data_IF_411814910203
#
_entry.id   IF_411814910203
#
_cell.length_a   1.000
_cell.length_b   1.000
_cell.length_c   1.000
_cell.angle_alpha   90.00
_cell.angle_beta   90.00
_cell.angle_gamma   90.00
#
_symmetry.space_group_name_H-M   'P 1'
#
loop_
_entity.id
_entity.type
_entity.pdbx_description
1 polymer ?
#
# COMPACT_ATOMS: atom_id res chain seq x y z
N UNK A 1 1.32 -16.97 11.91
CA UNK A 1 0.70 -16.18 10.50
C UNK A 1 1.49 -15.89 9.22
N UNK A 2 1.96 -16.50 8.22
CA UNK A 2 2.72 -15.93 6.87
C UNK A 2 2.11 -14.94 6.20
N UNK A 3 2.84 -13.97 6.16
CA UNK A 3 3.10 -12.38 6.03
C UNK A 3 2.14 -12.67 4.67
N UNK A 4 1.66 -11.76 3.63
CA UNK A 4 1.07 -11.88 2.40
C UNK A 4 2.15 -11.52 1.25
N UNK A 5 2.22 -12.00 -0.23
CA UNK A 5 3.02 -11.70 -0.80
C UNK A 5 2.20 -10.72 -1.55
N UNK A 6 2.76 -9.61 -1.70
CA UNK A 6 2.25 -8.24 -1.97
C UNK A 6 2.48 -7.95 -3.61
N UNK A 7 1.59 -7.86 -4.19
CA UNK A 7 1.92 -6.84 -5.88
C UNK A 7 1.25 -5.88 -5.82
N UNK A 8 2.61 -4.63 -6.68
CA UNK A 8 1.44 -3.06 -6.48
C UNK A 8 2.28 -2.65 -7.56
N UNK A 9 1.21 -2.45 -8.56
CA UNK A 9 1.50 -1.64 -10.05
C UNK A 9 1.24 -0.28 -9.86
N UNK A 10 1.13 0.72 -8.59
CA UNK A 10 1.07 1.53 -7.95
C UNK A 10 2.65 2.63 -8.53
N UNK A 11 2.70 2.99 -9.57
CA UNK A 11 4.38 3.37 -10.08
C UNK A 11 4.48 5.08 -10.03
N UNK A 12 3.38 5.88 -9.54
CA UNK A 12 3.21 6.88 -8.89
C UNK A 12 3.28 7.32 -7.51
N UNK A 13 3.21 6.12 -7.07
CA UNK A 13 4.10 6.16 -5.08
C UNK A 13 4.92 5.82 -5.28
N UNK A 14 5.54 6.66 -3.51
CA UNK A 14 6.66 6.52 -2.80
C UNK A 14 6.82 5.38 -2.61
N UNK A 15 6.27 4.76 -2.30
CA UNK A 15 6.59 3.16 -2.01
C UNK A 15 6.26 2.00 -2.88
N UNK A 16 6.37 2.30 -4.26
CA UNK A 16 6.80 1.77 -5.78
C UNK A 16 8.08 1.16 -6.00
N UNK A 17 8.50 -0.21 -6.15
CA UNK A 17 9.60 -0.67 -6.26
C UNK A 17 9.91 -1.33 -7.85
N UNK A 18 10.81 -1.16 -8.73
CA UNK A 18 10.61 -2.11 -9.90
C UNK A 18 10.21 -3.57 -9.57
N UNK A 19 9.69 -4.04 -10.77
CA UNK A 19 9.03 -5.76 -10.34
C UNK A 19 7.48 -5.72 -9.67
N UNK A 20 7.22 -4.93 -9.73
CA UNK A 20 6.11 -5.01 -9.03
C UNK A 20 5.77 -5.17 -7.65
N UNK A 21 6.84 -4.44 -6.54
CA UNK A 21 7.29 -4.68 -5.18
C UNK A 21 6.84 -3.30 -4.54
N UNK A 22 6.34 -3.86 -3.76
CA UNK A 22 6.00 -2.75 -2.76
C UNK A 22 6.89 -2.23 -1.01
N UNK A 23 7.97 -1.56 -1.14
CA UNK A 23 8.59 -1.45 -0.10
C UNK A 23 7.82 -0.39 1.45
N UNK A 24 6.69 -0.14 1.29
CA UNK A 24 5.53 -0.24 2.39
C UNK A 24 5.89 -0.99 3.88
N UNK A 25 6.26 -0.76 4.49
CA UNK A 25 5.92 -1.40 6.25
C UNK A 25 5.14 -1.72 6.32
N UNK A 26 3.63 -0.95 5.76
CA UNK A 26 2.46 -1.25 6.24
C UNK A 26 1.66 -0.83 4.96
N UNK A 27 0.55 -1.66 4.56
CA UNK A 27 -0.38 -1.19 3.47
C UNK A 27 -1.73 -1.29 4.08
N UNK A 28 -2.47 -0.46 4.14
CA UNK A 28 -3.98 0.29 4.34
C UNK A 28 -4.85 0.34 3.74
N UNK A 29 -5.51 -0.42 3.78
CA UNK A 29 -7.09 -0.56 2.75
C UNK A 29 -8.36 -0.12 3.26
N UNK A 30 -8.66 1.16 2.71
CA UNK A 30 -10.13 1.48 3.12
C UNK A 30 -10.84 1.55 2.23
N UNK A 31 -12.54 1.58 2.24
CA UNK A 31 -13.53 1.85 1.11
C UNK A 31 -13.12 3.32 0.82
N UNK A 32 -13.72 3.49 -0.71
CA UNK A 32 -13.40 4.75 -1.46
C UNK A 32 -13.96 5.43 -0.23
N UNK A 33 -13.57 6.83 -0.43
CA UNK A 33 -14.69 7.95 0.74
C UNK A 33 -15.85 8.42 0.11
N UNK A 34 -15.82 8.50 -1.27
CA UNK A 34 -16.98 8.71 -1.74
C UNK A 34 -18.48 7.61 -1.55
N UNK A 35 -18.24 6.32 -1.66
CA UNK A 35 -19.18 5.26 -1.46
C UNK A 35 -19.42 5.06 -0.09
N UNK A 36 -18.14 5.29 1.17
CA UNK A 36 -18.63 4.65 2.20
C UNK A 36 -18.52 3.06 2.34
N UNK A 37 -18.77 2.22 1.11
CA UNK A 37 -18.87 0.57 0.87
C UNK A 37 -17.90 0.51 -0.14
N UNK A 38 -17.65 -1.03 0.16
CA UNK A 38 -17.06 -1.87 -0.95
C UNK A 38 -17.95 -2.94 -1.47
N UNK A 39 -18.64 -2.74 -2.76
CA UNK A 39 -19.42 -3.85 -3.49
C UNK A 39 -17.95 -4.12 -4.70
N UNK A 40 -17.55 -3.60 -5.08
CA UNK A 40 -16.30 -3.89 -6.41
C UNK A 40 -14.80 -3.49 -5.72
N UNK A 41 -13.85 -3.81 -6.71
CA UNK A 41 -12.40 -3.54 -6.57
C UNK A 41 -12.28 -1.87 -6.39
N UNK A 42 -13.10 -1.44 -7.55
CA UNK A 42 -12.85 -0.14 -7.63
C UNK A 42 -13.55 0.71 -6.65
N UNK A 43 -14.13 0.15 -5.49
CA UNK A 43 -14.69 0.70 -4.60
C UNK A 43 -13.66 0.64 -3.35
N UNK A 44 -11.96 0.24 -3.29
CA UNK A 44 -11.08 0.65 -2.28
C UNK A 44 -10.16 1.34 -2.62
N UNK A 45 -9.93 1.59 -1.96
CA UNK A 45 -8.80 2.88 -1.63
C UNK A 45 -7.20 2.12 -0.76
N UNK A 46 -5.75 2.32 -1.57
CA UNK A 46 -4.76 2.29 -0.36
C UNK A 46 -4.21 3.60 0.35
N UNK A 47 -4.87 3.97 1.34
CA UNK A 47 -4.41 4.86 2.00
C UNK A 47 -2.86 5.30 2.21
N UNK A 48 -2.16 4.01 2.48
CA UNK A 48 -1.03 4.04 2.27
C UNK A 48 -0.19 4.94 1.40
N UNK A 49 -0.92 5.20 0.30
CA UNK A 49 -0.78 5.98 -1.03
C UNK A 49 -0.38 7.19 -0.87
N UNK A 50 1.53 7.50 -0.89
CA UNK A 50 2.26 8.83 -1.33
C UNK A 50 2.73 9.20 -2.68
N UNK A 51 1.87 9.90 -3.20
CA UNK A 51 2.13 10.52 -4.72
C UNK A 51 3.58 11.00 -4.83
N UNK A 52 4.58 10.33 -5.50
CA UNK A 52 5.69 10.79 -5.76
C UNK A 52 5.34 11.90 -6.87
N UNK A 53 5.62 13.29 -6.18
CA UNK A 53 5.96 15.04 -6.81
C UNK A 53 7.33 14.70 -6.75
N UNK A 54 7.27 16.01 -7.73
CA UNK A 54 8.99 15.86 -8.15
C UNK A 54 10.09 16.48 -6.62
N UNK A 55 11.24 15.64 -7.22
CA UNK A 55 12.06 15.48 -6.55
C UNK A 55 12.03 16.56 -5.50
N UNK A 56 11.66 17.89 -5.68
CA UNK A 56 11.73 18.64 -4.00
C UNK A 56 10.88 18.48 -3.75
N UNK A 57 9.56 17.63 -3.54
CA UNK A 57 8.60 17.09 -2.49
C UNK A 57 9.42 15.94 -2.07
N UNK A 58 10.38 15.11 -2.16
CA UNK A 58 11.43 14.28 -1.51
C UNK A 58 12.05 14.66 -0.44
N UNK A 59 12.08 15.89 -0.31
CA UNK A 59 12.47 17.04 0.75
C UNK A 59 11.51 16.71 2.42
N UNK A 60 10.24 16.81 1.69
CA UNK A 60 9.02 16.81 3.42
C UNK A 60 9.57 15.48 3.23
N UNK A 61 9.61 14.08 2.67
CA UNK A 61 9.87 12.71 3.30
C UNK A 61 11.40 13.14 3.94
N UNK A 62 11.82 13.72 4.37
CA UNK A 62 13.34 13.67 5.08
C UNK A 62 13.05 14.36 6.61
N UNK A 63 12.22 13.77 7.23
CA UNK A 63 11.83 14.51 8.71
C UNK A 63 13.56 14.53 9.29
N UNK A 64 13.73 15.80 8.99
CA UNK A 64 14.44 16.40 10.09
C UNK A 64 16.13 15.34 10.43
N UNK A 65 16.75 15.49 9.63
CA UNK A 65 18.21 14.65 9.36
C UNK A 65 19.13 15.66 9.97
N UNK A 66 19.65 15.52 11.36
CA UNK A 66 21.25 15.55 11.48
C UNK A 66 21.77 14.92 10.35
N UNK A 67 22.69 15.09 9.63
CA UNK A 67 23.17 14.60 8.71
C UNK A 67 24.68 13.42 9.34
N UNK A 68 23.88 11.75 9.43
CA UNK A 68 24.70 10.57 9.72
C UNK A 68 24.13 9.87 9.94
N UNK A 69 23.23 9.36 8.71
CA UNK A 69 22.41 8.07 9.00
C UNK A 69 21.67 7.42 7.63
N UNK A 70 21.81 8.17 6.67
CA UNK A 70 21.02 7.90 5.18
C UNK A 70 22.05 6.62 4.42
N UNK A 71 21.78 5.34 5.43
CA UNK A 71 21.85 4.11 5.06
C UNK A 71 21.01 2.91 6.07
N UNK A 72 19.96 2.86 6.64
CA UNK A 72 19.32 2.06 7.00
C UNK A 72 17.76 1.61 6.67
N UNK A 73 17.43 2.00 5.27
CA UNK A 73 15.95 1.15 5.31
C UNK A 73 16.27 0.40 3.67
N UNK A 74 17.35 0.49 3.20
CA UNK A 74 17.09 0.47 1.83
C UNK A 74 17.63 -0.82 1.42
N UNK A 75 18.91 -1.37 2.64
CA UNK A 75 19.37 -2.83 2.24
C UNK A 75 19.63 -3.60 3.92
N UNK A 76 18.18 -4.10 3.74
CA UNK A 76 18.16 -5.40 4.98
C UNK A 76 18.57 -6.69 4.05
N UNK A 77 19.80 -7.63 3.88
CA UNK A 77 20.17 -8.80 3.62
C UNK A 77 19.19 -9.82 2.69
N UNK A 78 18.69 -9.08 1.69
CA UNK A 78 17.80 -10.50 0.89
C UNK A 78 16.49 -10.85 1.44
N UNK A 79 16.20 -10.22 2.76
CA UNK A 79 15.06 -10.77 3.32
C UNK A 79 13.85 -9.47 2.68
N UNK A 80 12.54 -10.50 1.92
CA UNK A 80 11.77 -9.96 1.37
C UNK A 80 10.69 -9.07 2.61
N UNK A 81 10.96 -7.82 2.46
CA UNK A 81 10.04 -6.98 3.17
C UNK A 81 8.30 -7.31 2.58
N UNK A 82 8.12 -8.36 3.93
CA UNK A 82 6.26 -8.41 3.98
C UNK A 82 5.54 -7.74 4.37
N UNK A 83 4.95 -6.77 3.68
CA UNK A 83 3.89 -5.78 4.34
C UNK A 83 3.34 -6.56 5.28
N UNK A 84 3.05 -5.75 6.26
CA UNK A 84 1.91 -5.66 7.08
C UNK A 84 0.49 -5.06 6.48
N UNK A 85 -0.77 -6.20 6.45
CA UNK A 85 -1.92 -5.49 5.87
C UNK A 85 -3.12 -5.36 6.15
N UNK A 86 -3.17 -3.95 6.82
CA UNK A 86 -4.68 -3.98 6.99
C UNK A 86 -5.38 -3.33 6.09
N UNK A 87 -6.96 -4.33 6.36
CA UNK A 87 -8.46 -4.26 5.83
C UNK A 87 -9.27 -3.62 6.19
N UNK A 88 -9.66 -2.23 6.33
CA UNK A 88 -10.92 -1.35 6.65
C UNK A 88 -12.03 -1.23 5.54
N UNK A 89 -11.76 -2.30 4.40
CA UNK A 89 -13.43 -2.44 3.48
C UNK A 89 -14.69 -3.14 4.40
N UNK A 90 -15.10 -2.80 4.05
CA UNK A 90 -16.75 -3.52 4.17
C UNK A 90 -16.81 -4.54 3.43
N UNK A 91 -17.45 -5.38 3.70
CA UNK A 91 -17.93 -6.51 2.78
C UNK A 91 -16.81 -7.54 2.18
N UNK A 92 -15.41 -7.14 2.82
CA UNK A 92 -14.35 -7.86 2.19
C UNK A 92 -13.96 -9.47 2.90
N UNK A 93 -14.17 -10.46 1.99
CA UNK A 93 -14.13 -11.89 2.04
C UNK A 93 -13.17 -12.43 2.95
N UNK A 94 -11.91 -11.71 2.81
CA UNK A 94 -10.67 -11.50 3.28
C UNK A 94 -10.23 -10.53 4.67
N UNK A 95 -11.26 -9.65 4.92
CA UNK A 95 -11.26 -9.31 6.23
C UNK A 95 -11.39 -9.93 7.80
N UNK A 96 -10.59 -9.96 8.73
CA UNK A 96 -10.53 -10.50 9.83
C UNK A 96 -10.56 -9.38 11.00
N UNK A 97 -10.31 -10.23 12.17
CA UNK A 97 -10.68 -9.35 13.49
C UNK A 97 -9.53 -8.33 13.66
N UNK A 98 -9.59 -7.27 14.08
CA UNK A 98 -8.77 -6.24 14.21
C UNK A 98 -8.30 -5.35 12.88
N UNK A 99 -9.05 -5.36 11.83
CA UNK A 99 -9.00 -4.97 10.71
C UNK A 99 -7.77 -5.73 10.11
N UNK A 100 -7.32 -6.83 10.37
CA UNK A 100 -6.17 -7.48 9.59
C UNK A 100 -6.71 -8.53 8.25
N UNK A 101 -5.85 -8.21 6.99
CA UNK A 101 -6.07 -8.90 6.16
C UNK A 101 -5.69 -10.26 5.92
N UNK A 102 -6.39 -11.20 5.69
CA UNK A 102 -5.85 -12.92 6.01
C UNK A 102 -6.03 -13.44 4.35
N UNK A 103 -5.72 -12.38 3.67
CA UNK A 103 -5.54 -12.93 2.12
C UNK A 103 -3.78 -13.13 2.10
N UNK A 104 -3.44 -14.43 1.48
CA UNK A 104 -2.54 -15.35 1.31
C UNK A 104 -1.44 -13.88 0.45
N UNK A 105 -2.49 -13.57 -0.69
CA UNK A 105 -1.54 -12.66 -1.91
C UNK A 105 -2.57 -11.24 -1.93
N UNK A 106 -1.68 -10.10 -2.10
CA UNK A 106 -2.69 -8.86 -2.16
C UNK A 106 -1.57 -8.23 -3.40
N UNK A 107 -3.35 -7.41 -3.90
CA UNK A 107 -2.39 -6.92 -5.32
C UNK A 107 -3.27 -5.44 -5.25
N UNK A 108 -2.32 -4.61 -5.34
CA UNK A 108 -2.87 -2.68 -5.33
C UNK A 108 -2.53 -2.83 -6.86
N UNK A 109 -3.30 -1.82 -7.32
CA UNK A 109 -3.67 -1.22 -8.51
C UNK A 109 -3.27 0.27 -8.60
N UNK A 110 -3.25 1.02 -9.46
CA UNK A 110 -3.26 2.23 -9.62
C UNK A 110 -1.82 2.85 -10.79
N UNK A 111 -2.42 2.79 -11.97
CA UNK A 111 -0.83 2.63 -12.89
C UNK A 111 -1.49 4.49 -13.29
N UNK A 112 -0.69 5.32 -12.97
CA UNK A 112 -0.65 6.50 -12.83
C UNK A 112 -1.49 7.84 -12.05
N UNK A 113 -1.35 7.23 -10.54
CA UNK A 113 -2.38 7.44 -9.90
C UNK A 113 -1.88 8.79 -9.61
N UNK A 114 -2.96 9.76 -9.34
CA UNK A 114 -2.32 11.07 -8.81
C UNK A 114 -2.95 11.33 -7.04
N UNK A 115 -4.22 10.27 -6.95
CA UNK A 115 -4.48 10.20 -5.40
C UNK A 115 -4.64 9.02 -5.08
N UNK A 116 -4.74 8.91 -3.56
CA UNK A 116 -5.23 7.78 -3.03
C UNK A 116 -6.79 6.73 -3.50
N UNK A 117 -7.82 7.48 -4.39
CA UNK A 117 -8.76 6.99 -4.64
C UNK A 117 -8.66 6.81 -6.23
N UNK A 118 -7.52 6.59 -6.95
CA UNK A 118 -6.97 6.24 -7.95
C UNK A 118 -6.35 4.83 -7.70
N UNK A 119 -6.45 4.12 -6.76
CA UNK A 119 -6.15 3.30 -6.54
C UNK A 119 -6.71 2.07 -5.71
N UNK A 120 -6.43 0.83 -6.15
CA UNK A 120 -7.57 -0.35 -6.25
C UNK A 120 -6.90 -1.51 -5.25
N UNK A 121 -7.37 -1.92 -4.66
CA UNK A 121 -6.97 -3.24 -4.26
C UNK A 121 -7.84 -4.66 -5.13
N UNK A 122 -7.20 -5.13 -5.67
CA UNK A 122 -8.12 -5.88 -6.76
C UNK A 122 -7.63 -7.18 -6.53
N UNK A 123 -7.35 -7.18 -5.14
CA UNK A 123 -7.64 -8.55 -4.29
C UNK A 123 -8.86 -8.58 -3.05
N UNK A 124 -9.55 -7.47 -3.86
CA UNK A 124 -10.98 -7.34 -2.48
C UNK A 124 -12.11 -8.38 -3.41
N UNK A 125 -12.90 -9.09 -2.71
CA UNK A 125 -13.64 -10.08 -2.88
C UNK A 125 -14.94 -9.48 -2.08
N UNK A 126 -16.18 -9.75 -2.34
CA UNK A 126 -17.47 -9.41 -1.73
C UNK A 126 -17.60 -10.69 -1.05
N UNK A 127 -18.38 -10.63 0.39
CA UNK A 127 -18.65 -11.81 1.32
C UNK A 127 -20.20 -12.16 0.59
#
# INVERSE_FOLDING_TARGET
MANPTVKCTVDQCTHYMPGDQCMAAKISVYNNEQAGYSSEDGDTQCKSFHQRKTVGDMVGAVHNSNIGGMITGAFMDGKQLTPEVECFVNHCAYWHQNNVCQASSIEVAGYNAANPQDTDCKTFKEK
#
